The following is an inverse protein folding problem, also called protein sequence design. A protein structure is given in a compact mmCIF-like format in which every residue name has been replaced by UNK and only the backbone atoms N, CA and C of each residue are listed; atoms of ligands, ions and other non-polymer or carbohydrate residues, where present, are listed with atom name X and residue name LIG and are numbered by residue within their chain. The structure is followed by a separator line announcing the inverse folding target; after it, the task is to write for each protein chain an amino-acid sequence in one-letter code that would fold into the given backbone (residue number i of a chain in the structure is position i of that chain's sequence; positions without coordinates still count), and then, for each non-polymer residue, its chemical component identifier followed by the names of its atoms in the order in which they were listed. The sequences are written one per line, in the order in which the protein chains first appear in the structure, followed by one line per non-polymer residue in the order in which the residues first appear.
data_IF_963901137595
#
_entry.id   IF_963901137595
#
_cell.length_a   1.000
_cell.length_b   1.000
_cell.length_c   1.000
_cell.angle_alpha   90.00
_cell.angle_beta   90.00
_cell.angle_gamma   90.00
#
_symmetry.space_group_name_H-M   'P 1'
#
loop_
_entity.id
_entity.type
_entity.pdbx_description
1 polymer ?
#
# COMPACT_ATOMS: atom_id res chain seq x y z
N UNK A 1 -2.10 -2.55 -12.33
CA UNK A 1 -1.03 -2.01 -11.04
C UNK A 1 -0.09 -1.14 -11.70
N UNK A 2 0.19 0.10 -11.60
CA UNK A 2 1.57 0.62 -11.64
C UNK A 2 2.20 0.67 -10.05
N UNK A 3 3.39 0.26 -9.59
CA UNK A 3 4.19 0.48 -8.66
C UNK A 3 5.22 0.86 -7.75
N UNK A 4 5.66 2.31 -8.59
CA UNK A 4 6.83 2.57 -8.59
C UNK A 4 7.43 2.62 -6.61
N UNK A 5 8.73 2.18 -6.38
CA UNK A 5 9.12 2.27 -5.01
C UNK A 5 10.40 2.95 -5.05
N UNK A 6 10.69 4.06 -4.67
CA UNK A 6 11.90 5.20 -4.44
C UNK A 6 12.40 5.17 -3.04
N UNK A 7 13.35 4.64 -3.12
CA UNK A 7 14.43 5.19 -2.21
C UNK A 7 14.80 6.20 -2.01
N UNK A 8 15.13 7.22 -0.68
CA UNK A 8 15.52 8.15 -0.58
C UNK A 8 16.73 8.11 0.86
N UNK A 9 17.97 8.49 0.41
CA UNK A 9 18.80 8.28 1.47
C UNK A 9 18.92 9.67 2.47
N UNK A 10 18.32 9.53 4.04
CA UNK A 10 18.37 10.88 4.62
C UNK A 10 19.73 11.03 5.21
N UNK A 11 20.45 9.99 5.34
CA UNK A 11 21.74 10.16 6.50
C UNK A 11 22.70 8.89 5.94
N UNK A 12 23.85 9.00 6.92
CA UNK A 12 24.48 7.84 6.18
C UNK A 12 23.82 6.58 7.15
N UNK A 13 22.86 6.62 7.61
CA UNK A 13 22.09 5.21 8.68
C UNK A 13 21.01 5.14 7.95
N UNK A 14 20.14 5.78 7.32
CA UNK A 14 19.12 5.76 6.99
C UNK A 14 18.51 6.26 6.08
N UNK A 15 17.21 5.48 5.47
CA UNK A 15 16.67 5.38 4.42
C UNK A 15 15.34 5.75 4.37
N UNK A 16 14.55 6.52 3.52
CA UNK A 16 13.10 6.85 3.85
C UNK A 16 12.55 6.14 2.16
N UNK A 17 11.73 5.23 2.15
CA UNK A 17 11.58 4.09 1.09
C UNK A 17 10.41 4.91 1.15
N UNK A 18 9.33 5.36 -0.96
CA UNK A 18 8.51 5.78 -0.69
C UNK A 18 7.92 4.18 -1.29
N UNK A 19 6.49 4.74 -1.51
CA UNK A 19 5.98 3.18 -2.71
C UNK A 19 4.48 4.00 -3.23
N UNK A 20 4.14 3.72 -4.32
CA UNK A 20 2.78 4.55 -4.34
C UNK A 20 2.43 3.02 -5.47
N UNK A 21 1.29 2.90 -5.14
CA UNK A 21 0.44 1.87 -5.99
C UNK A 21 -0.80 2.91 -6.57
N UNK A 22 -0.73 2.66 -8.52
CA UNK A 22 -1.85 2.93 -8.61
C UNK A 22 -2.41 1.87 -9.40
N UNK A 23 -3.52 1.66 -9.00
CA UNK A 23 -4.20 0.69 -9.28
C UNK A 23 -5.08 0.99 -10.93
N UNK A 24 -4.77 0.20 -12.39
CA UNK A 24 -5.24 0.23 -13.49
C UNK A 24 -6.69 -1.03 -13.78
N UNK A 25 -7.77 -0.74 -13.71
CA UNK A 25 -8.86 -1.41 -13.19
C UNK A 25 -9.84 -1.70 -14.25
N UNK A 26 -10.45 -2.60 -14.49
CA UNK A 26 -11.12 -2.87 -15.68
C UNK A 26 -12.08 -4.00 -14.92
N UNK A 27 -13.37 -3.46 -14.80
CA UNK A 27 -14.25 -4.01 -14.06
C UNK A 27 -15.47 -4.74 -14.05
N UNK A 28 -16.40 -5.78 -14.58
CA UNK A 28 -17.68 -5.89 -15.65
C UNK A 28 -18.84 -5.44 -14.07
N UNK A 29 -19.61 -5.18 -15.08
CA UNK A 29 -21.04 -5.08 -14.26
C UNK A 29 -21.05 -5.79 -13.05
N UNK A 30 -22.00 -5.53 -12.57
CA UNK A 30 -22.19 -6.20 -10.94
C UNK A 30 -23.42 -6.51 -11.22
N UNK A 31 -24.53 -6.20 -11.86
CA UNK A 31 -25.78 -6.56 -12.21
C UNK A 31 -26.44 -6.62 -13.95
N UNK A 32 -27.09 -7.44 -13.74
CA UNK A 32 -27.71 -7.78 -15.68
C UNK A 32 -27.99 -6.36 -16.14
N UNK A 33 -27.50 -5.69 -17.12
CA UNK A 33 -27.69 -4.75 -17.82
C UNK A 33 -26.85 -3.46 -17.25
N UNK A 34 -25.77 -3.36 -16.36
CA UNK A 34 -24.35 -2.69 -15.97
C UNK A 34 -23.66 -3.27 -17.20
N UNK A 35 -22.86 -1.96 -17.46
CA UNK A 35 -21.90 -1.78 -18.18
C UNK A 35 -20.58 -1.94 -17.47
N UNK A 36 -19.55 -2.49 -18.44
CA UNK A 36 -18.02 -2.68 -17.81
C UNK A 36 -17.72 -1.17 -17.43
N UNK A 37 -16.78 -0.99 -16.58
CA UNK A 37 -16.38 0.08 -15.56
C UNK A 37 -14.70 0.14 -16.18
N UNK A 38 -14.41 1.45 -16.73
CA UNK A 38 -12.58 1.19 -16.78
C UNK A 38 -12.35 2.45 -16.09
N UNK A 39 -10.67 2.10 -15.29
CA UNK A 39 -10.11 3.53 -14.74
C UNK A 39 -9.39 3.04 -13.69
N UNK A 40 -8.99 4.26 -13.12
CA UNK A 40 -8.21 4.20 -12.15
C UNK A 40 -9.09 3.59 -10.83
N UNK A 41 -8.35 3.51 -9.49
CA UNK A 41 -8.81 2.85 -8.51
C UNK A 41 -7.96 4.48 -7.43
N UNK A 42 -8.74 4.04 -5.95
CA UNK A 42 -7.69 4.70 -4.80
C UNK A 42 -6.32 4.54 -4.97
N UNK A 43 -5.43 5.66 -5.04
CA UNK A 43 -4.08 5.53 -5.19
C UNK A 43 -3.67 5.19 -3.82
N UNK A 44 -2.82 4.14 -3.31
CA UNK A 44 -2.12 4.06 -1.84
C UNK A 44 -0.82 4.15 -1.95
N UNK A 45 -0.57 5.56 -1.08
CA UNK A 45 1.12 5.70 -0.99
C UNK A 45 1.49 5.63 0.42
N UNK A 46 2.47 5.07 0.39
CA UNK A 46 3.64 4.11 1.43
C UNK A 46 4.67 5.41 1.91
N UNK A 47 5.32 5.49 3.24
CA UNK A 47 6.11 5.81 3.68
C UNK A 47 6.87 4.50 4.71
N UNK A 48 8.37 3.97 4.36
CA UNK A 48 9.09 3.18 5.17
C UNK A 48 9.99 4.39 5.86
N UNK A 49 10.05 4.48 7.45
CA UNK A 49 12.14 4.51 7.88
C UNK A 49 12.37 3.86 8.20
N UNK A 50 13.87 3.15 7.41
CA UNK A 50 14.56 1.98 7.06
C UNK A 50 15.93 2.53 7.54
N UNK A 51 16.39 1.53 9.10
CA UNK A 51 17.95 1.84 8.61
C UNK A 51 18.56 1.30 6.78
N UNK A 52 19.71 1.37 6.79
CA UNK A 52 20.54 1.34 5.67
C UNK A 52 20.95 -0.02 5.79
N UNK A 53 21.30 -0.23 7.01
CA UNK A 53 22.21 -1.65 7.42
C UNK A 53 21.35 -3.01 7.74
N UNK A 54 21.29 -4.07 7.49
CA UNK A 54 19.80 -5.27 8.07
C UNK A 54 21.17 -4.92 9.67
N UNK A 55 20.29 -5.49 10.33
CA UNK A 55 20.39 -6.06 11.99
C UNK A 55 21.48 -7.37 11.95
N UNK A 56 22.00 -7.41 13.29
CA UNK A 56 22.96 -8.43 13.53
C UNK A 56 22.55 -10.12 12.59
N UNK A 57 21.48 -10.11 12.68
CA UNK A 57 20.59 -11.23 12.28
C UNK A 57 20.19 -11.21 10.62
N UNK A 58 20.94 -10.54 10.04
CA UNK A 58 20.02 -9.83 8.04
C UNK A 58 19.20 -9.49 8.21
N UNK A 59 18.03 -9.28 9.06
CA UNK A 59 16.83 -8.70 9.15
C UNK A 59 17.32 -7.50 8.25
N UNK A 60 16.04 -7.15 7.17
CA UNK A 60 16.19 -5.57 7.02
C UNK A 60 14.28 -5.61 7.06
N UNK A 61 14.01 -4.34 7.95
CA UNK A 61 12.36 -3.61 7.86
C UNK A 61 12.55 -2.11 7.81
N UNK A 62 11.02 -2.12 8.08
CA UNK A 62 10.92 -0.35 7.65
C UNK A 62 9.38 -0.49 8.19
N UNK A 63 9.62 0.82 9.27
CA UNK A 63 8.07 0.98 9.51
C UNK A 63 7.53 2.63 9.06
N UNK A 64 6.42 2.97 8.89
CA UNK A 64 6.15 4.45 8.24
C UNK A 64 4.62 4.37 8.38
N UNK A 65 3.96 4.72 7.49
CA UNK A 65 2.78 5.47 6.83
C UNK A 65 2.26 4.90 5.70
N UNK A 66 1.07 4.50 5.89
CA UNK A 66 -0.08 4.32 4.33
C UNK A 66 -0.81 5.27 4.35
N UNK A 67 -1.33 5.95 3.17
CA UNK A 67 -2.06 6.81 2.97
C UNK A 67 -3.24 5.87 1.30
N UNK A 68 -4.48 6.45 1.54
CA UNK A 68 -5.60 5.33 0.54
C UNK A 68 -6.10 6.76 0.39
N UNK A 69 -6.00 7.37 -1.10
CA UNK A 69 -6.29 8.97 -1.54
C UNK A 69 -7.95 8.48 -2.00
N UNK A 70 -9.08 9.04 -2.48
CA UNK A 70 -9.74 9.11 -3.03
C UNK A 70 -9.89 9.78 -4.22
N UNK A 71 -9.12 8.68 -4.84
CA UNK A 71 -8.93 9.08 -6.71
C UNK A 71 -9.03 8.19 -7.58
N UNK A 72 -10.33 7.45 -7.16
CA UNK A 72 -10.96 6.62 -8.30
C UNK A 72 -12.21 7.55 -9.12
N UNK A 73 -11.56 7.15 -10.74
CA UNK A 73 -12.20 7.34 -11.80
C UNK A 73 -13.60 7.45 -11.75
N UNK A 74 -14.47 6.29 -11.22
CA UNK A 74 -15.61 6.36 -10.97
C UNK A 74 -15.82 5.06 -9.72
N UNK A 75 -17.29 5.28 -9.31
CA UNK A 75 -17.31 5.83 -7.64
C UNK A 75 -17.18 3.78 -7.12
N UNK A 76 -17.92 2.99 -8.52
CA UNK A 76 -17.43 1.72 -8.22
C UNK A 76 -15.48 1.00 -8.43
N UNK A 77 -14.60 1.62 -8.59
CA UNK A 77 -13.21 1.58 -8.09
C UNK A 77 -13.00 2.14 -7.43
N UNK A 78 -13.60 2.69 -6.10
CA UNK A 78 -12.79 3.21 -4.68
C UNK A 78 -13.85 3.25 -3.98
N UNK A 79 -13.41 3.34 -2.69
CA UNK A 79 -13.72 3.46 -1.08
C UNK A 79 -14.77 4.76 -1.52
N UNK A 80 -14.53 5.70 -1.99
CA UNK A 80 -14.95 7.10 -1.69
C UNK A 80 -14.46 7.61 -0.55
N UNK A 81 -13.49 7.23 -0.01
CA UNK A 81 -12.82 7.72 1.38
C UNK A 81 -11.29 7.87 1.11
N UNK A 82 -10.75 8.84 2.17
CA UNK A 82 -9.18 9.13 2.52
C UNK A 82 -9.48 8.24 3.69
N UNK A 83 -8.39 7.17 3.64
CA UNK A 83 -7.75 6.75 4.64
C UNK A 83 -6.30 7.01 4.75
N UNK A 84 -6.15 6.80 6.45
CA UNK A 84 -4.91 6.99 6.82
C UNK A 84 -4.53 5.52 7.95
N UNK A 85 -3.50 5.29 8.04
CA UNK A 85 -2.67 4.45 8.99
C UNK A 85 -1.39 3.88 8.85
N UNK A 86 -0.71 3.48 10.16
CA UNK A 86 0.19 2.75 10.21
C UNK A 86 0.90 1.23 9.16
N UNK A 87 1.81 1.46 8.48
CA UNK A 87 2.84 0.15 7.66
C UNK A 87 3.91 -0.65 8.37
N UNK A 88 4.07 -1.50 8.45
CA UNK A 88 5.61 -2.22 8.37
C UNK A 88 5.81 -3.09 7.76
N UNK A 89 7.14 -3.20 7.40
CA UNK A 89 7.38 -4.50 6.32
C UNK A 89 9.00 -5.32 7.69
N UNK A 90 8.92 -6.41 7.31
CA UNK A 90 10.24 -6.83 7.79
C UNK A 90 10.91 -8.28 6.68
N UNK A 91 12.39 -7.83 6.27
CA UNK A 91 12.21 -9.13 5.46
C UNK A 91 13.89 -9.83 5.35
N UNK A 92 13.92 -10.95 5.61
CA UNK A 92 15.51 -11.56 5.28
C UNK A 92 15.90 -11.96 3.95
N UNK A 93 16.77 -11.57 3.45
CA UNK A 93 17.31 -12.57 2.25
C UNK A 93 18.64 -13.03 2.81
N UNK A 94 18.13 -14.44 2.58
CA UNK A 94 19.04 -15.69 2.60
C UNK A 94 19.75 -16.83 1.44
N UNK A 95 20.76 -16.39 1.04
CA UNK A 95 21.05 -17.51 -0.19
C UNK A 95 20.05 -16.93 -1.92
N UNK A 96 19.53 -18.06 -2.28
CA UNK A 96 18.04 -17.62 -3.15
C UNK A 96 16.93 -17.15 -2.60
N UNK A 97 16.84 -17.26 -1.15
CA UNK A 97 15.13 -16.68 -0.72
C UNK A 97 15.20 -15.43 -0.28
N UNK A 98 14.35 -14.74 -0.62
CA UNK A 98 13.48 -13.42 0.04
C UNK A 98 12.66 -13.76 0.88
N UNK A 99 12.31 -14.04 2.03
CA UNK A 99 11.51 -14.13 3.33
C UNK A 99 10.83 -12.84 3.89
N UNK A 100 9.58 -12.43 3.38
CA UNK A 100 9.55 -11.82 4.82
C UNK A 100 7.48 -11.71 4.83
N UNK A 101 7.42 -10.24 5.50
CA UNK A 101 6.10 -9.69 5.84
C UNK A 101 5.93 -8.56 5.75
N UNK A 102 4.26 -7.96 4.83
CA UNK A 102 3.85 -6.48 5.02
C UNK A 102 2.87 -6.20 5.89
N UNK A 103 2.82 -5.13 7.12
CA UNK A 103 1.51 -5.78 7.32
C UNK A 103 1.39 -4.01 7.42
N UNK A 104 0.03 -3.69 7.56
CA UNK A 104 -0.65 -2.55 7.30
C UNK A 104 -2.15 -2.09 8.01
N UNK A 105 -2.74 -1.41 8.97
CA UNK A 105 -3.74 -1.08 8.80
C UNK A 105 -4.41 0.19 8.35
N UNK A 106 -5.51 0.48 7.34
CA UNK A 106 -6.14 1.49 7.12
C UNK A 106 -7.21 1.95 7.81
N UNK A 107 -7.45 3.16 8.45
CA UNK A 107 -8.89 3.76 8.64
C UNK A 107 -9.06 5.08 8.06
N UNK A 108 -10.31 5.13 7.82
CA UNK A 108 -10.97 6.44 6.97
C UNK A 108 -10.52 7.59 8.22
N UNK A 109 -10.56 8.39 7.26
CA UNK A 109 -10.03 9.75 8.16
C UNK A 109 -11.09 10.92 7.55
N UNK A 110 -11.75 10.70 6.20
CA UNK A 110 -11.91 11.68 5.97
C UNK A 110 -12.83 11.17 4.22
N UNK A 111 -14.18 11.91 3.62
CA UNK A 111 -14.81 11.12 2.64
C UNK A 111 -16.24 11.16 2.37
N UNK A 112 -16.60 10.60 1.53
CA UNK A 112 -18.12 10.51 1.95
C UNK A 112 -18.79 9.93 2.73
N UNK A 113 -19.93 10.45 2.91
CA UNK A 113 -20.83 9.64 4.36
C UNK A 113 -21.94 8.60 4.17
N UNK A 114 -22.17 9.03 2.84
CA UNK A 114 -22.81 7.38 2.19
C UNK A 114 -22.13 6.12 1.93
N UNK A 115 -20.97 6.18 1.61
CA UNK A 115 -19.94 5.05 1.58
C UNK A 115 -19.48 4.54 2.88
N UNK A 116 -19.15 3.04 2.84
CA UNK A 116 -18.90 2.47 4.45
C UNK A 116 -17.72 3.27 4.19
N UNK A 117 -17.69 2.84 6.31
CA UNK A 117 -16.23 3.24 6.48
C UNK A 117 -15.15 2.29 6.32
N UNK A 118 -13.99 2.61 6.49
CA UNK A 118 -12.87 1.94 6.23
C UNK A 118 -12.12 1.25 7.43
N UNK A 119 -11.66 -0.09 7.68
CA UNK A 119 -10.84 -0.62 8.55
C UNK A 119 -10.51 -1.42 8.00
N UNK A 120 -9.35 -1.74 7.75
CA UNK A 120 -8.83 -2.93 6.56
C UNK A 120 -7.69 -3.14 6.99
N UNK A 121 -7.13 -4.29 7.95
CA UNK A 121 -6.02 -4.83 8.02
C UNK A 121 -5.67 -5.41 6.69
N UNK A 122 -4.18 -5.92 6.57
CA UNK A 122 -3.24 -6.05 5.84
C UNK A 122 -2.41 -7.10 6.31
N UNK A 123 -2.33 -8.28 6.26
CA UNK A 123 -1.37 -9.00 6.04
C UNK A 123 -0.40 -9.74 4.99
N UNK A 124 0.63 -9.48 4.46
CA UNK A 124 0.94 -9.75 3.47
C UNK A 124 2.43 -10.92 3.65
N UNK A 125 2.57 -11.94 4.08
CA UNK A 125 3.57 -12.82 3.75
C UNK A 125 4.00 -12.70 2.53
N UNK A 126 5.45 -12.83 2.06
CA UNK A 126 6.17 -13.15 0.94
C UNK A 126 7.12 -14.05 0.92
N UNK A 127 7.22 -14.61 -0.10
CA UNK A 127 9.00 -15.73 -0.34
C UNK A 127 8.71 -15.38 -2.05
N UNK A 128 9.74 -15.31 -2.35
CA UNK A 128 10.67 -15.32 -3.76
C UNK A 128 12.09 -16.12 -3.46
#
# INVERSE_FOLDING_TARGET
NIQPVLPFSLNEDWNLITRTILPVMSQPGFVPGDGRTNGIGDVQFSTFFSPKAPTASGWIWGVGTIVELDTASDERLGSGKWSLGPTAVALKADGPWVVGALINNLWDVAGSDTNADVNKMLIQPFIN
#
